data_IF_016034987762
#
_entry.id   IF_016034987762
#
_cell.length_a   1.000
_cell.length_b   1.000
_cell.length_c   1.000
_cell.angle_alpha   90.00
_cell.angle_beta   90.00
_cell.angle_gamma   90.00
#
_symmetry.space_group_name_H-M   'P 1'
#
loop_
_entity.id
_entity.type
_entity.pdbx_description
1 polymer ?
#
# COMPACT_ATOMS: atom_id res chain seq x y z
N UNK A 1 -2.56 9.06 10.50
CA UNK A 1 -1.55 7.54 10.64
C UNK A 1 -0.36 7.25 9.79
N UNK A 2 0.73 6.63 10.04
CA UNK A 2 2.33 6.86 9.00
C UNK A 2 2.15 5.67 8.20
N UNK A 3 3.18 5.68 7.08
CA UNK A 3 3.21 4.77 6.30
C UNK A 3 4.21 3.65 7.50
N UNK A 4 4.77 3.88 8.40
CA UNK A 4 5.61 3.44 9.50
C UNK A 4 4.63 2.37 10.29
N UNK A 5 3.34 3.20 10.66
CA UNK A 5 1.95 2.18 11.63
C UNK A 5 2.23 0.99 10.51
N UNK A 6 1.78 1.09 9.49
CA UNK A 6 1.18 -0.58 8.80
C UNK A 6 2.56 -1.39 8.82
N UNK A 7 3.89 -1.00 8.47
CA UNK A 7 4.57 -1.81 8.10
C UNK A 7 4.75 -2.39 9.74
N UNK A 8 5.03 -1.45 10.61
CA UNK A 8 5.83 -1.68 12.01
C UNK A 8 4.58 -2.90 12.49
N UNK A 9 3.10 -2.77 12.31
CA UNK A 9 1.80 -3.45 12.49
C UNK A 9 1.74 -4.96 11.95
N UNK A 10 2.25 -4.72 10.74
CA UNK A 10 1.83 -6.11 9.93
C UNK A 10 2.87 -6.88 9.70
N UNK A 11 3.93 -7.00 9.83
CA UNK A 11 5.32 -7.31 9.24
C UNK A 11 5.60 -8.37 10.41
N UNK A 12 5.91 -7.87 11.69
CA UNK A 12 6.20 -8.99 12.67
C UNK A 12 4.53 -9.77 12.81
N UNK A 13 3.22 -8.92 13.09
CA UNK A 13 2.17 -10.39 13.17
C UNK A 13 2.22 -11.14 12.25
N UNK A 14 2.20 -10.77 10.94
CA UNK A 14 1.94 -12.13 9.49
C UNK A 14 3.36 -12.69 9.96
N UNK A 15 4.36 -12.44 9.91
CA UNK A 15 5.81 -13.38 10.26
C UNK A 15 5.04 -14.04 11.66
N UNK A 16 5.42 -13.64 12.71
CA UNK A 16 4.03 -14.73 13.97
C UNK A 16 2.94 -15.45 13.14
N UNK A 17 1.94 -15.19 12.37
CA UNK A 17 1.16 -16.21 11.81
C UNK A 17 1.71 -17.19 10.93
N UNK A 18 3.04 -16.93 10.14
CA UNK A 18 3.81 -17.85 9.33
C UNK A 18 4.60 -18.65 9.97
N UNK A 19 4.74 -18.17 11.85
CA UNK A 19 5.90 -19.43 12.23
C UNK A 19 4.93 -19.62 13.42
N UNK A 20 3.77 -20.17 13.22
CA UNK A 20 3.47 -20.85 14.20
C UNK A 20 2.31 -22.38 13.68
N UNK A 21 2.23 -23.04 14.45
CA UNK A 21 1.48 -24.30 13.67
C UNK A 21 -0.18 -23.70 13.70
N UNK A 22 -1.39 -23.69 12.97
CA UNK A 22 -2.92 -23.31 12.72
C UNK A 22 -3.05 -23.73 14.30
N UNK A 23 -2.92 -24.62 14.42
CA UNK A 23 -3.38 -25.24 15.25
C UNK A 23 -2.87 -24.42 17.26
N UNK A 24 -2.11 -23.77 17.25
CA UNK A 24 -1.58 -23.08 18.06
C UNK A 24 -2.38 -21.41 18.19
N UNK A 25 -3.16 -21.17 17.01
CA UNK A 25 -4.13 -19.97 17.44
C UNK A 25 -5.62 -20.44 18.02
N UNK A 26 -5.81 -21.94 17.78
CA UNK A 26 -6.92 -22.22 19.01
C UNK A 26 -7.29 -21.79 20.03
N UNK A 27 -6.40 -21.61 21.22
CA UNK A 27 -6.55 -21.02 22.18
C UNK A 27 -6.12 -20.20 22.83
N UNK A 28 -5.39 -19.28 22.43
CA UNK A 28 -4.57 -18.37 22.89
C UNK A 28 -4.77 -16.69 22.70
N UNK A 29 -4.00 -15.88 23.71
CA UNK A 29 -3.90 -14.55 23.49
C UNK A 29 -3.34 -14.14 22.08
N UNK A 30 -3.07 -15.23 21.19
CA UNK A 30 -2.04 -14.52 20.00
C UNK A 30 -3.39 -14.62 18.65
N UNK A 31 -4.62 -15.30 18.75
CA UNK A 31 -5.76 -14.77 17.96
C UNK A 31 -6.13 -13.56 18.17
N UNK A 32 -6.61 -13.03 19.57
CA UNK A 32 -6.82 -11.68 19.95
C UNK A 32 -5.80 -10.46 19.46
N UNK A 33 -4.59 -11.07 19.70
CA UNK A 33 -3.44 -10.23 18.95
C UNK A 33 -3.80 -9.63 17.86
N UNK A 34 -3.64 -10.75 16.90
CA UNK A 34 -3.11 -10.81 15.31
C UNK A 34 -4.69 -10.48 14.84
N UNK A 35 -6.17 -10.66 15.50
CA UNK A 35 -7.39 -9.88 15.54
C UNK A 35 -7.30 -8.17 15.65
N UNK A 36 -6.32 -8.31 16.58
CA UNK A 36 -6.47 -6.78 16.91
C UNK A 36 -5.40 -5.92 15.77
N UNK A 37 -4.42 -6.62 15.40
CA UNK A 37 -3.17 -5.91 14.66
C UNK A 37 -4.42 -5.73 13.04
N UNK A 38 -4.73 -7.12 12.39
CA UNK A 38 -5.48 -6.78 11.32
C UNK A 38 -6.87 -5.79 11.39
N UNK A 39 -7.32 -5.62 12.64
CA UNK A 39 -8.35 -4.58 12.49
C UNK A 39 -7.84 -3.11 12.54
N UNK A 40 -6.37 -2.74 13.27
CA UNK A 40 -5.85 -1.52 13.34
C UNK A 40 -5.45 -1.40 11.73
N UNK A 41 -4.89 -2.43 11.20
CA UNK A 41 -4.52 -1.48 9.88
C UNK A 41 -5.46 -2.05 8.93
N UNK A 42 -6.75 -2.25 8.84
CA UNK A 42 -7.71 -2.25 8.09
C UNK A 42 -8.46 -0.98 8.56
N UNK A 43 -8.11 -0.69 9.39
CA UNK A 43 -8.70 1.02 9.74
C UNK A 43 -7.69 2.17 9.38
N UNK A 44 -5.84 1.83 9.41
CA UNK A 44 -5.60 2.50 8.43
C UNK A 44 -5.92 3.22 7.04
N UNK A 45 -5.87 1.42 6.24
CA UNK A 45 -5.74 1.56 5.12
C UNK A 45 -6.94 2.26 4.61
N UNK A 46 -8.06 2.15 5.47
CA UNK A 46 -9.45 2.46 4.45
C UNK A 46 -9.65 3.60 5.33
N UNK A 47 -9.07 4.53 5.89
CA UNK A 47 -8.74 5.88 6.67
C UNK A 47 -7.92 6.56 5.49
N UNK A 48 -6.63 5.86 4.84
CA UNK A 48 -5.85 6.01 3.48
C UNK A 48 -6.67 6.17 2.27
N UNK A 49 -7.79 4.81 2.15
CA UNK A 49 -8.31 5.31 0.95
C UNK A 49 -9.53 6.44 0.85
N UNK A 50 -10.04 6.13 1.61
CA UNK A 50 -11.10 7.33 2.27
C UNK A 50 -10.44 8.91 1.92
N UNK A 51 -9.28 9.33 2.89
CA UNK A 51 -8.69 10.17 2.48
C UNK A 51 -7.79 10.75 1.31
N UNK A 52 -7.62 9.64 0.61
CA UNK A 52 -6.59 9.61 -0.88
C UNK A 52 -5.98 10.89 -1.14
N UNK A 53 -6.75 11.77 -1.97
CA UNK A 53 -6.24 13.26 -1.86
C UNK A 53 -6.00 14.03 -1.17
N UNK A 54 -6.52 13.53 0.21
CA UNK A 54 -5.45 14.42 0.88
C UNK A 54 -4.74 14.37 1.50
N UNK A 55 -3.86 12.90 0.94
CA UNK A 55 -2.36 12.78 1.36
C UNK A 55 -1.17 13.16 0.53
N UNK A 56 -0.36 13.96 1.56
CA UNK A 56 0.77 14.23 1.08
C UNK A 56 1.35 13.47 -0.22
N UNK A 57 2.30 14.09 -0.99
CA UNK A 57 2.71 13.57 -2.14
C UNK A 57 3.89 11.94 -1.64
N UNK A 58 4.56 12.65 -0.83
CA UNK A 58 5.82 12.09 -0.07
C UNK A 58 4.86 10.68 0.34
N UNK A 59 4.12 10.81 1.50
CA UNK A 59 3.27 9.95 1.98
C UNK A 59 2.59 8.45 0.56
N UNK A 60 2.39 9.49 -0.07
CA UNK A 60 1.88 8.23 -1.29
C UNK A 60 2.96 7.66 -1.65
N UNK A 61 4.23 7.74 -2.01
CA UNK A 61 5.08 7.77 -2.78
C UNK A 61 5.95 6.40 -1.32
N UNK A 62 5.70 6.82 -0.08
CA UNK A 62 6.25 5.68 0.70
C UNK A 62 5.13 4.31 0.52
N UNK A 63 3.94 4.86 0.32
CA UNK A 63 2.74 3.93 0.76
C UNK A 63 3.15 2.77 -0.35
N UNK A 64 3.13 3.46 -2.00
CA UNK A 64 3.40 2.92 -3.00
C UNK A 64 4.32 1.65 -2.92
N UNK A 65 5.81 2.19 -2.33
CA UNK A 65 6.95 1.27 -2.59
C UNK A 65 6.74 0.44 -1.20
N UNK A 66 5.86 0.68 -0.42
CA UNK A 66 5.57 -0.64 1.05
C UNK A 66 4.94 -1.54 0.39
N UNK A 67 3.50 -1.24 -0.39
CA UNK A 67 2.63 -2.00 -0.41
C UNK A 67 3.10 -3.09 -1.36
N UNK A 68 3.84 -2.33 -1.95
CA UNK A 68 4.71 -3.04 -3.43
C UNK A 68 6.08 -4.35 -2.43
N UNK A 69 6.13 -4.30 -1.65
CA UNK A 69 6.90 -5.19 -0.54
C UNK A 69 5.86 -5.85 0.35
N UNK A 70 4.47 -5.76 0.35
CA UNK A 70 3.71 -6.42 0.88
C UNK A 70 2.74 -7.72 0.08
N UNK A 71 2.63 -7.64 -1.29
CA UNK A 71 2.63 -8.36 -1.74
C UNK A 71 2.64 -10.07 -2.36
N UNK A 72 4.10 -10.05 -1.62
CA UNK A 72 4.47 -11.66 -0.93
C UNK A 72 3.26 -11.83 -0.10
N UNK A 73 3.87 -10.91 1.44
CA UNK A 73 2.36 -11.10 2.26
C UNK A 73 0.85 -11.35 2.41
N UNK A 74 0.49 -10.59 1.82
CA UNK A 74 -0.75 -10.77 0.81
C UNK A 74 -1.04 -11.91 0.29
N UNK A 75 -0.19 -12.52 -0.46
CA UNK A 75 -0.46 -14.15 -0.95
C UNK A 75 -0.77 -15.08 0.25
N UNK A 76 0.44 -14.95 1.40
CA UNK A 76 0.08 -15.68 2.36
C UNK A 76 -0.95 -15.52 3.35
N UNK A 77 -1.52 -14.30 3.20
CA UNK A 77 -2.64 -14.28 4.07
C UNK A 77 -3.92 -14.65 3.40
N UNK A 78 -3.59 -14.60 2.04
CA UNK A 78 -4.54 -15.46 1.47
C UNK A 78 -4.52 -17.23 1.60
N UNK A 79 -3.93 -17.42 1.44
CA UNK A 79 -3.64 -18.61 1.86
C UNK A 79 -4.34 -19.06 3.09
N UNK A 80 -3.90 -18.39 4.32
CA UNK A 80 -4.48 -18.49 5.47
C UNK A 80 -6.15 -18.72 5.64
N UNK A 81 -6.98 -17.27 4.62
CA UNK A 81 -8.29 -17.22 4.57
C UNK A 81 -8.58 -18.19 4.18
N UNK A 82 -8.00 -19.37 3.13
CA UNK A 82 -8.63 -20.51 2.88
C UNK A 82 -8.78 -21.83 3.24
N UNK A 83 -7.85 -21.77 5.13
CA UNK A 83 -7.56 -22.50 6.06
C UNK A 83 -8.64 -23.16 6.54
N UNK A 84 -9.36 -24.09 7.08
CA UNK A 84 -10.53 -24.01 7.83
C UNK A 84 -10.25 -24.03 9.62
N UNK A 85 -8.88 -24.51 9.86
CA UNK A 85 -8.63 -24.45 11.14
C UNK A 85 -8.18 -22.80 11.84
N UNK A 86 -8.69 -21.30 10.97
CA UNK A 86 -8.36 -20.66 11.24
C UNK A 86 -9.60 -19.88 11.89
N UNK A 87 -9.53 -19.35 13.04
CA UNK A 87 -11.19 -18.29 13.37
C UNK A 87 -11.59 -17.89 11.70
N UNK A 88 -13.28 -17.88 12.30
CA UNK A 88 -13.85 -17.00 10.90
C UNK A 88 -13.71 -15.31 10.95
N UNK A 89 -13.06 -14.30 12.21
CA UNK A 89 -13.23 -13.28 12.60
C UNK A 89 -11.75 -13.22 11.97
N UNK A 90 -10.74 -13.75 12.22
CA UNK A 90 -9.37 -13.82 11.46
C UNK A 90 -9.62 -13.51 9.86
N UNK A 91 -9.88 -14.77 9.50
CA UNK A 91 -10.73 -15.25 8.01
C UNK A 91 -11.06 -13.60 7.31
N UNK A 92 -12.47 -13.11 8.34
CA UNK A 92 -13.00 -12.12 7.57
C UNK A 92 -11.72 -10.69 7.47
N UNK A 93 -11.31 -10.80 8.52
CA UNK A 93 -10.41 -9.54 9.04
C UNK A 93 -9.28 -9.61 7.41
N UNK A 94 -8.42 -11.06 7.39
CA UNK A 94 -7.94 -10.53 6.98
C UNK A 94 -8.22 -10.84 5.42
N UNK A 95 -9.36 -10.93 5.00
CA UNK A 95 -9.77 -11.12 3.45
C UNK A 95 -10.04 -9.23 3.21
N UNK A 96 -10.64 -8.69 4.02
CA UNK A 96 -10.99 -7.23 3.95
C UNK A 96 -9.72 -6.79 3.77
N UNK A 97 -8.98 -6.98 4.49
CA UNK A 97 -7.17 -6.69 4.56
C UNK A 97 -6.27 -6.54 3.23
N UNK A 98 -6.85 -8.05 2.59
CA UNK A 98 -6.45 -7.70 1.30
C UNK A 98 -6.96 -7.20 0.36
N UNK A 99 -8.71 -6.99 0.61
CA UNK A 99 -9.12 -5.89 -0.59
C UNK A 99 -8.52 -4.73 -0.56
N UNK A 100 -8.62 -3.86 0.79
CA UNK A 100 -8.24 -3.04 0.96
C UNK A 100 -6.72 -2.83 0.56
N UNK A 101 -5.62 -2.98 0.66
CA UNK A 101 -4.65 -3.32 0.31
C UNK A 101 -4.53 -3.39 -0.94
N UNK A 102 -5.53 -4.36 -2.32
CA UNK A 102 -5.30 -4.48 -3.33
C UNK A 102 -5.84 -2.81 -3.72
N UNK A 103 -6.97 -2.18 -2.97
CA UNK A 103 -7.86 -1.37 -4.08
C UNK A 103 -6.97 0.19 -3.44
N UNK A 104 -6.16 -0.19 -2.34
CA UNK A 104 -5.23 1.03 -2.23
C UNK A 104 -3.74 1.00 -3.20
N UNK A 105 -3.26 -0.09 -3.43
CA UNK A 105 -2.37 -0.20 -4.38
C UNK A 105 -2.57 0.37 -6.33
N UNK A 106 -3.97 -0.15 -6.33
CA UNK A 106 -4.54 0.15 -7.47
C UNK A 106 -4.75 1.89 -7.67
N UNK A 107 -5.35 2.58 -6.62
CA UNK A 107 -5.36 4.08 -6.64
C UNK A 107 -4.28 4.39 -6.58
N UNK A 108 -2.81 4.08 -5.81
CA UNK A 108 -1.58 4.61 -5.95
C UNK A 108 -0.61 4.18 -7.59
N UNK A 109 -1.07 3.00 -7.92
CA UNK A 109 -0.78 2.96 -9.35
C UNK A 109 -1.31 3.96 -10.14
N UNK A 110 -2.50 4.20 -10.58
CA UNK A 110 -3.10 5.27 -11.27
C UNK A 110 -2.52 6.79 -10.87
N UNK A 111 -2.52 6.85 -9.79
CA UNK A 111 -1.55 8.32 -9.48
C UNK A 111 -0.80 8.68 -10.31
N UNK A 112 0.71 7.58 -9.99
CA UNK A 112 1.68 7.23 -10.34
C UNK A 112 1.79 7.52 -11.87
N UNK A 113 1.00 6.74 -12.16
CA UNK A 113 0.74 6.95 -14.02
C UNK A 113 0.16 7.67 -14.40
N UNK A 114 -0.58 8.53 -14.02
CA UNK A 114 -0.80 9.66 -14.57
C UNK A 114 -0.34 11.06 -14.27
N UNK A 115 0.46 10.86 -13.08
CA UNK A 115 1.54 11.95 -12.83
C UNK A 115 2.80 12.30 -13.85
N UNK A 116 3.09 10.96 -14.36
CA UNK A 116 4.23 10.69 -15.43
C UNK A 116 3.93 10.80 -16.42
N UNK A 117 3.06 10.70 -17.17
CA UNK A 117 2.23 10.80 -18.14
C UNK A 117 1.97 12.70 -18.40
N UNK A 118 1.97 13.04 -17.14
CA UNK A 118 1.45 14.60 -17.14
C UNK A 118 2.67 15.31 -17.00
N UNK A 119 3.60 14.69 -16.34
CA UNK A 119 4.99 15.46 -16.58
C UNK A 119 5.80 14.94 -18.04
N UNK A 120 5.33 13.75 -18.75
CA UNK A 120 6.22 13.87 -20.00
C UNK A 120 5.46 14.59 -21.03
N UNK A 121 4.31 14.88 -21.03
CA UNK A 121 3.71 15.69 -21.86
C UNK A 121 4.62 17.37 -21.25
N UNK A 122 4.35 17.84 -20.09
CA UNK A 122 5.02 18.80 -19.81
C UNK A 122 6.16 19.11 -20.68
N UNK A 123 7.25 18.12 -20.07
CA UNK A 123 8.57 17.71 -20.85
C UNK A 123 8.53 18.19 -22.19
N UNK A 124 7.64 17.65 -23.31
CA UNK A 124 7.33 17.80 -24.22
C UNK A 124 7.04 19.11 -25.20
N UNK A 125 6.34 19.54 -24.24
CA UNK A 125 5.67 20.88 -24.50
C UNK A 125 6.99 22.04 -24.32
N UNK A 126 7.60 22.12 -23.19
CA UNK A 126 8.31 23.10 -22.58
C UNK A 126 10.07 23.23 -23.42
N UNK A 127 10.07 21.41 -23.85
CA UNK A 127 11.40 21.40 -24.40
C UNK A 127 11.73 22.67 -25.52
N UNK A 128 10.50 22.08 -26.86
CA UNK A 128 10.66 23.06 -28.39
C UNK A 128 10.25 24.67 -27.54
N UNK A 129 9.79 25.16 -26.72
CA UNK A 129 9.99 26.17 -26.50
C UNK A 129 11.01 26.98 -25.85
N UNK A 130 11.77 25.87 -24.76
CA UNK A 130 13.26 26.63 -24.25
C UNK A 130 14.43 26.46 -25.21
N UNK A 131 14.39 25.53 -26.17
CA UNK A 131 15.08 25.65 -27.25
C UNK A 131 15.05 26.63 -28.62
N UNK A 132 13.92 27.13 -28.31
CA UNK A 132 13.86 28.70 -29.42
C UNK A 132 13.95 29.64 -29.09
N UNK A 133 13.81 29.86 -27.31
CA UNK A 133 14.33 31.04 -26.77
C UNK A 133 15.84 30.61 -26.65
N UNK A 134 16.70 29.85 -26.64
CA UNK A 134 17.90 29.93 -26.34
C UNK A 134 18.58 30.37 -27.90
N UNK A 135 18.37 29.92 -28.85
CA UNK A 135 18.40 29.96 -30.21
C UNK A 135 18.15 31.82 -30.68
N UNK A 136 17.43 31.95 -30.06
CA UNK A 136 16.93 33.43 -30.22
C UNK A 136 18.06 34.27 -29.74
N UNK A 137 18.28 33.91 -28.48
CA UNK A 137 19.26 34.42 -27.14
C UNK A 137 20.67 34.64 -27.68
N UNK A 138 21.32 33.20 -28.75
CA UNK A 138 22.49 33.26 -29.43
C UNK A 138 22.23 34.42 -30.55
N UNK A 139 21.46 34.27 -31.19
CA UNK A 139 20.90 34.97 -32.30
C UNK A 139 21.37 36.49 -31.85
N UNK A 140 20.78 37.07 -31.65
CA UNK A 140 20.87 38.62 -30.73
C UNK A 140 22.09 38.85 -30.00
N UNK A 141 23.04 38.32 -29.64
CA UNK A 141 24.39 38.06 -28.99
C UNK A 141 25.46 38.90 -30.14
#
# INVERSE_FOLDING_TARGET
MTATALQNSLYPSFGVINSFSIYEYKDTEYEEYALSVLRLANDNLSQSIAHFWKLPFTEKEINYHLLSKLEPLLKVLQKITLEEEVSQEIQREALLFIDNALTYKDLLTDYFEERELLLSNSKRMITPILIKNLDDEIQTR
#
